data_IF_151409219102
#
_entry.id   IF_151409219102
#
_cell.length_a   1.000
_cell.length_b   1.000
_cell.length_c   1.000
_cell.angle_alpha   90.00
_cell.angle_beta   90.00
_cell.angle_gamma   90.00
#
_symmetry.space_group_name_H-M   'P 1'
#
loop_
_entity.id
_entity.type
_entity.pdbx_description
1 polymer ?
#
# COMPACT_ATOMS: atom_id res chain seq x y z
N UNK A 1 18.22 -6.16 21.68
CA UNK A 1 17.77 -5.57 20.34
C UNK A 1 16.87 -6.45 19.36
N UNK A 2 16.53 -7.29 19.52
CA UNK A 2 16.06 -8.08 18.56
C UNK A 2 15.05 -8.75 19.06
N UNK A 3 14.83 -8.52 20.18
CA UNK A 3 14.36 -9.14 21.68
C UNK A 3 12.60 -7.42 21.42
N UNK A 4 13.17 -6.46 21.53
CA UNK A 4 12.66 -4.76 21.18
C UNK A 4 11.78 -5.07 20.00
N UNK A 5 12.56 -5.27 18.80
CA UNK A 5 11.80 -5.16 17.57
C UNK A 5 10.68 -6.17 17.58
N UNK A 6 10.64 -7.70 18.21
CA UNK A 6 10.30 -8.62 17.80
C UNK A 6 8.63 -8.17 18.77
N UNK A 7 8.62 -7.25 19.97
CA UNK A 7 7.95 -7.34 20.86
C UNK A 7 7.28 -6.01 20.06
N UNK A 8 8.21 -5.06 19.84
CA UNK A 8 6.92 -3.46 18.82
C UNK A 8 6.76 -4.36 17.66
N UNK A 9 6.63 -5.40 17.39
CA UNK A 9 5.88 -5.56 15.67
C UNK A 9 4.64 -6.47 16.49
N UNK A 10 4.71 -7.17 17.46
CA UNK A 10 3.50 -7.49 18.13
C UNK A 10 2.33 -6.67 18.69
N UNK A 11 3.12 -5.41 19.23
CA UNK A 11 2.49 -4.66 19.83
C UNK A 11 1.55 -3.48 18.63
N UNK A 12 2.30 -3.74 17.97
CA UNK A 12 1.86 -2.62 16.24
C UNK A 12 0.64 -3.50 15.88
N UNK A 13 0.97 -4.69 15.43
CA UNK A 13 -0.15 -5.53 15.03
C UNK A 13 -1.24 -5.91 15.65
N UNK A 14 -1.34 -5.87 17.64
CA UNK A 14 -2.35 -5.75 18.53
C UNK A 14 -3.22 -4.41 18.69
N UNK A 15 -2.26 -3.61 18.29
CA UNK A 15 -3.09 -2.23 18.70
C UNK A 15 -3.39 -1.85 16.81
N UNK A 16 -2.93 -2.41 16.22
CA UNK A 16 -3.84 -2.30 14.45
C UNK A 16 -5.08 -3.00 14.47
N UNK A 17 -5.28 -4.07 15.55
CA UNK A 17 -6.09 -4.75 15.10
C UNK A 17 -7.29 -4.22 16.13
N UNK A 18 -7.11 -3.46 17.41
CA UNK A 18 -7.79 -3.46 18.13
C UNK A 18 -8.41 -1.90 17.68
N UNK A 19 -7.56 -1.00 16.94
CA UNK A 19 -7.95 -0.07 16.25
C UNK A 19 -9.04 -0.22 14.84
N UNK A 20 -8.93 -1.19 14.76
CA UNK A 20 -9.67 -2.04 13.66
C UNK A 20 -11.14 -1.80 13.52
N UNK A 21 -11.21 -2.57 15.05
CA UNK A 21 -12.12 -2.99 15.62
C UNK A 21 -13.27 -2.27 15.94
N UNK A 22 -12.41 -0.69 16.66
CA UNK A 22 -13.23 0.44 17.04
C UNK A 22 -13.49 1.31 15.97
N UNK A 23 -13.18 1.03 14.80
CA UNK A 23 -13.38 1.87 13.67
C UNK A 23 -14.66 0.98 12.73
N UNK A 24 -14.59 0.03 13.30
CA UNK A 24 -16.09 -0.62 12.53
C UNK A 24 -17.21 -0.54 13.60
N UNK A 25 -16.84 -0.84 15.08
CA UNK A 25 -17.39 -0.73 16.19
C UNK A 25 -16.96 -0.52 17.15
N UNK A 26 -17.07 1.02 17.42
CA UNK A 26 -16.97 1.61 18.41
C UNK A 26 -17.31 0.92 20.13
N UNK A 27 -16.32 0.07 21.00
CA UNK A 27 -16.90 -0.22 22.19
C UNK A 27 -17.06 1.34 23.05
N UNK A 28 -17.64 0.66 24.34
CA UNK A 28 -18.46 1.84 25.23
C UNK A 28 -17.16 2.66 25.99
N UNK A 29 -15.97 1.26 26.12
CA UNK A 29 -14.55 2.18 26.65
C UNK A 29 -13.44 2.95 25.81
N UNK A 30 -13.91 2.68 24.54
CA UNK A 30 -13.06 3.70 23.49
C UNK A 30 -13.59 4.77 22.91
N UNK A 31 -15.10 4.79 23.36
CA UNK A 31 -16.39 5.54 23.42
C UNK A 31 -15.92 6.66 24.18
N UNK A 32 -15.91 6.37 25.86
CA UNK A 32 -15.52 6.95 27.16
C UNK A 32 -14.36 7.42 27.12
N UNK A 33 -13.04 7.14 26.22
CA UNK A 33 -12.16 7.40 26.08
C UNK A 33 -11.77 8.85 25.21
N UNK A 34 -12.53 8.44 24.10
CA UNK A 34 -12.78 9.80 23.45
C UNK A 34 -13.36 10.71 23.73
N UNK A 35 -14.77 10.38 24.45
CA UNK A 35 -15.84 11.50 24.63
C UNK A 35 -15.06 12.54 26.06
N UNK A 36 -14.09 11.62 26.80
CA UNK A 36 -13.58 12.55 27.82
C UNK A 36 -12.81 13.76 27.49
N UNK A 37 -12.58 13.62 26.10
CA UNK A 37 -11.55 15.00 25.10
C UNK A 37 -12.31 15.87 25.03
N UNK A 38 -13.56 15.47 24.74
CA UNK A 38 -14.51 16.50 24.08
C UNK A 38 -15.82 16.46 24.33
N UNK A 39 -16.03 15.87 25.30
CA UNK A 39 -17.65 16.37 26.54
C UNK A 39 -17.16 16.85 27.54
N UNK A 40 -17.44 18.18 27.93
CA UNK A 40 -17.51 18.72 29.41
C UNK A 40 -18.17 18.06 30.35
N UNK A 41 -17.47 17.25 31.15
CA UNK A 41 -18.19 16.31 32.62
C UNK A 41 -18.41 14.66 32.61
N UNK A 42 -18.87 14.48 33.40
CA UNK A 42 -18.80 12.93 33.85
C UNK A 42 -19.43 12.06 32.55
N UNK A 43 -19.24 11.24 31.72
CA UNK A 43 -19.39 10.22 30.88
C UNK A 43 -20.79 9.34 31.12
N UNK A 44 -21.63 9.82 31.23
CA UNK A 44 -22.68 8.77 32.00
C UNK A 44 -22.89 7.42 30.88
N UNK A 45 -23.77 6.79 30.71
CA UNK A 45 -24.34 5.37 29.94
C UNK A 45 -25.07 6.63 28.77
N UNK A 46 -25.74 7.39 29.38
CA UNK A 46 -26.54 7.76 28.44
C UNK A 46 -25.47 9.17 27.54
N UNK A 47 -25.06 9.51 28.07
CA UNK A 47 -23.82 10.14 26.95
C UNK A 47 -22.88 9.31 26.00
N UNK A 48 -22.45 8.26 26.70
CA UNK A 48 -22.12 7.24 26.06
C UNK A 48 -22.45 6.85 24.25
N UNK A 49 -24.10 6.40 24.87
CA UNK A 49 -24.77 5.74 23.91
C UNK A 49 -25.05 7.05 22.79
N UNK A 50 -25.26 8.37 23.07
CA UNK A 50 -25.04 9.85 22.25
C UNK A 50 -24.00 9.88 21.44
N UNK A 51 -23.11 9.65 22.31
CA UNK A 51 -21.45 10.02 21.92
C UNK A 51 -21.13 8.89 20.61
N UNK A 52 -21.56 7.91 20.67
CA UNK A 52 -21.15 6.59 20.17
C UNK A 52 -21.38 6.57 18.17
N UNK A 53 -22.63 7.00 17.86
CA UNK A 53 -22.76 7.16 16.37
C UNK A 53 -22.22 8.53 15.85
N UNK A 54 -22.03 9.32 16.58
CA UNK A 54 -21.18 10.84 16.54
C UNK A 54 -19.48 10.40 16.23
N UNK A 55 -18.97 9.69 17.35
CA UNK A 55 -17.45 9.73 16.94
C UNK A 55 -17.69 8.49 15.88
N UNK A 56 -18.45 7.32 15.31
CA UNK A 56 -18.66 6.52 14.35
C UNK A 56 -18.87 7.23 12.95
N UNK A 57 -19.54 8.64 12.96
CA UNK A 57 -19.81 9.43 11.78
C UNK A 57 -18.20 9.44 11.48
N UNK A 58 -17.64 10.49 12.62
CA UNK A 58 -16.32 11.12 12.54
C UNK A 58 -15.80 10.23 12.06
N UNK A 59 -15.06 9.02 12.41
CA UNK A 59 -14.28 8.01 12.53
C UNK A 59 -14.51 8.01 10.60
N UNK A 60 -15.50 7.42 10.31
CA UNK A 60 -16.08 7.25 8.94
C UNK A 60 -15.42 8.71 7.94
N UNK A 61 -16.06 9.71 8.35
CA UNK A 61 -15.38 11.10 8.18
C UNK A 61 -13.88 11.09 7.85
N UNK A 62 -13.45 10.88 8.97
CA UNK A 62 -11.83 10.44 8.50
C UNK A 62 -11.48 9.61 7.59
N UNK A 63 -11.58 8.36 7.66
CA UNK A 63 -11.24 7.40 6.46
C UNK A 63 -11.43 8.16 5.29
N UNK A 64 -12.74 9.11 4.97
CA UNK A 64 -13.04 9.43 4.02
C UNK A 64 -12.03 10.44 3.34
N UNK A 65 -11.97 11.27 4.59
CA UNK A 65 -11.28 12.44 4.20
C UNK A 65 -9.79 12.14 3.95
N UNK A 66 -9.11 11.28 4.75
CA UNK A 66 -7.95 10.74 4.26
C UNK A 66 -7.55 10.09 2.82
N UNK A 67 -9.08 9.19 2.46
CA UNK A 67 -8.89 8.86 1.24
C UNK A 67 -8.79 9.44 0.02
N UNK A 68 -9.72 10.85 0.89
CA UNK A 68 -9.71 12.20 -0.13
C UNK A 68 -8.75 12.68 -0.51
N UNK A 69 -7.48 12.99 0.77
CA UNK A 69 -6.44 13.80 0.96
C UNK A 69 -5.56 13.09 0.55
N UNK A 70 -5.48 11.31 0.26
CA UNK A 70 -4.80 10.55 -0.52
C UNK A 70 -4.60 10.57 -2.16
N UNK A 71 -6.21 10.44 -2.31
CA UNK A 71 -6.43 10.98 -3.89
C UNK A 71 -6.22 13.00 -3.81
N UNK A 72 -6.08 13.65 -3.36
CA UNK A 72 -5.81 14.84 -3.62
C UNK A 72 -3.99 15.18 -3.46
N UNK A 73 -3.53 14.71 -3.09
CA UNK A 73 -2.43 14.49 -2.73
C UNK A 73 -1.71 13.60 -4.10
N UNK A 74 -2.72 12.96 -4.57
CA UNK A 74 -2.38 12.26 -5.88
C UNK A 74 -2.58 13.25 -6.68
N UNK A 75 -3.27 14.04 -6.72
CA UNK A 75 -4.04 14.94 -7.57
C UNK A 75 -3.25 16.59 -7.67
N UNK A 76 -2.45 16.95 -6.46
CA UNK A 76 -1.28 18.25 -6.34
C UNK A 76 0.07 17.82 -6.34
N UNK A 77 0.77 18.52 -7.61
CA UNK A 77 1.94 18.20 -7.63
C UNK A 77 2.73 19.00 -5.99
N UNK A 78 3.03 18.15 -6.01
CA UNK A 78 4.59 18.39 -4.64
C UNK A 78 4.10 19.12 -3.90
N UNK A 79 4.72 18.85 -2.04
CA UNK A 79 5.55 19.50 -1.48
C UNK A 79 6.29 18.38 -0.66
N UNK A 80 7.51 18.44 -1.43
CA UNK A 80 8.38 17.51 -0.22
C UNK A 80 9.21 18.43 0.96
N UNK A 81 8.98 17.83 1.91
CA UNK A 81 9.85 17.74 2.58
C UNK A 81 11.13 16.92 3.38
N UNK A 82 12.20 17.10 2.89
CA UNK A 82 13.29 16.65 2.64
C UNK A 82 14.06 16.04 3.89
N UNK A 83 14.90 14.76 3.68
CA UNK A 83 16.01 14.65 4.41
C UNK A 83 16.68 13.22 3.15
N UNK A 84 18.03 13.29 2.60
CA UNK A 84 18.91 12.49 1.96
C UNK A 84 19.86 11.71 2.74
N UNK A 85 19.88 10.48 1.85
CA UNK A 85 21.07 9.59 2.27
C UNK A 85 21.39 9.47 0.40
N UNK A 86 22.47 9.57 -0.05
CA UNK A 86 22.86 9.69 -1.41
C UNK A 86 23.24 8.10 -2.05
N UNK A 87 22.87 7.26 -2.98
CA UNK A 87 23.36 6.43 -3.54
C UNK A 87 23.58 6.59 -4.90
N UNK A 88 24.68 7.12 -5.66
CA UNK A 88 24.94 7.34 -7.05
C UNK A 88 24.39 5.80 -7.46
N UNK A 89 24.17 6.21 -8.68
CA UNK A 89 24.21 5.02 -10.32
C UNK A 89 23.52 5.74 -11.58
N UNK A 90 24.79 6.88 -12.10
CA UNK A 90 24.95 7.17 -13.33
C UNK A 90 23.88 6.69 -14.29
N UNK A 91 22.99 7.75 -14.70
CA UNK A 91 22.85 7.63 -16.47
C UNK A 91 22.19 6.73 -17.21
N UNK A 92 20.52 7.65 -18.19
CA UNK A 92 20.53 7.65 -19.47
C UNK A 92 19.30 8.91 -18.67
N UNK A 93 19.23 9.83 -19.45
CA UNK A 93 17.78 10.63 -19.71
C UNK A 93 16.60 10.36 -19.84
N UNK A 94 15.42 10.86 -19.39
CA UNK A 94 14.39 10.86 -20.05
C UNK A 94 13.10 9.43 -19.46
N UNK A 95 13.56 8.96 -18.83
CA UNK A 95 12.91 7.84 -18.07
C UNK A 95 11.91 8.25 -16.80
N UNK A 96 11.07 9.20 -17.08
CA UNK A 96 10.26 9.54 -16.21
C UNK A 96 9.44 8.36 -15.43
N UNK A 97 9.44 7.94 -14.09
CA UNK A 97 8.68 6.48 -13.41
C UNK A 97 7.59 7.66 -12.78
N UNK A 98 6.03 7.30 -13.76
CA UNK A 98 5.02 7.61 -13.47
C UNK A 98 4.29 7.11 -12.63
N UNK A 99 3.87 8.48 -11.36
CA UNK A 99 2.79 7.92 -9.98
C UNK A 99 2.61 6.47 -9.63
N UNK A 100 2.00 6.53 -11.35
CA UNK A 100 1.02 5.18 -11.62
C UNK A 100 2.06 3.97 -11.88
N UNK A 101 3.14 3.74 -12.04
CA UNK A 101 4.22 2.98 -11.91
C UNK A 101 4.22 2.21 -10.50
N UNK A 102 4.97 3.85 -9.50
CA UNK A 102 5.32 3.34 -8.81
C UNK A 102 4.14 3.18 -7.56
N UNK A 103 2.86 3.33 -7.99
CA UNK A 103 1.34 2.56 -7.30
C UNK A 103 1.71 0.98 -7.46
N UNK A 104 1.76 0.75 -8.47
CA UNK A 104 1.78 -0.59 -9.39
C UNK A 104 2.75 -1.35 -8.57
N UNK A 105 3.99 -1.10 -8.39
CA UNK A 105 4.96 -1.68 -8.10
C UNK A 105 4.75 -1.62 -6.61
N UNK A 106 4.37 -0.84 -5.74
CA UNK A 106 3.98 -0.84 -4.32
C UNK A 106 2.92 -2.14 -3.97
N UNK A 107 2.04 -2.13 -5.00
CA UNK A 107 0.96 -3.37 -5.35
C UNK A 107 1.51 -4.65 -4.91
N UNK A 108 2.41 -4.50 -6.17
CA UNK A 108 3.54 -6.14 -6.13
C UNK A 108 4.29 -6.43 -5.46
N UNK A 109 4.58 -5.63 -4.59
CA UNK A 109 5.99 -5.42 -3.04
C UNK A 109 4.39 -5.69 -2.32
N UNK A 110 3.40 -5.50 -1.92
CA UNK A 110 2.49 -6.08 -0.63
C UNK A 110 2.30 -7.32 -0.75
N UNK A 111 1.94 -7.89 -2.21
CA UNK A 111 1.34 -8.96 -2.89
C UNK A 111 2.64 -10.08 -2.57
N UNK A 112 3.96 -9.94 -2.99
CA UNK A 112 5.09 -10.89 -2.68
C UNK A 112 5.75 -10.64 -1.48
N UNK A 113 4.95 -9.74 -0.27
CA UNK A 113 5.63 -9.65 1.04
C UNK A 113 5.23 -10.85 1.81
N UNK A 114 4.52 -11.82 1.19
CA UNK A 114 3.84 -12.97 1.81
C UNK A 114 4.45 -14.18 1.83
N UNK A 115 5.53 -14.06 0.45
CA UNK A 115 6.38 -15.47 0.21
C UNK A 115 7.89 -15.22 -0.06
N UNK A 116 8.42 -13.71 0.39
CA UNK A 116 9.76 -13.22 0.03
C UNK A 116 10.17 -11.74 0.54
N UNK A 117 11.11 -11.26 1.31
CA UNK A 117 11.16 -10.60 1.59
C UNK A 117 11.48 -9.14 0.77
N UNK A 118 10.61 -8.39 1.23
CA UNK A 118 10.25 -7.00 0.32
C UNK A 118 11.92 -6.43 -0.23
N UNK A 119 13.19 -6.61 0.22
CA UNK A 119 14.18 -5.94 -0.51
C UNK A 119 15.11 -7.03 -1.39
N UNK A 120 14.35 -7.77 -1.71
CA UNK A 120 14.22 -8.68 -2.90
C UNK A 120 13.51 -8.26 -4.16
N UNK A 121 12.95 -7.31 -4.09
CA UNK A 121 11.79 -6.78 -5.26
C UNK A 121 12.26 -5.53 -5.38
N UNK A 122 12.96 -5.14 -7.14
CA UNK A 122 13.32 -4.05 -7.06
C UNK A 122 12.51 -3.40 -8.68
N UNK A 123 12.20 -2.78 -8.66
CA UNK A 123 11.81 -2.06 -9.76
C UNK A 123 12.58 -1.00 -10.49
N UNK A 124 13.30 -1.90 -12.12
CA UNK A 124 13.72 -1.07 -12.92
C UNK A 124 12.72 -0.69 -14.36
N UNK A 125 12.87 1.12 -14.27
CA UNK A 125 11.99 1.29 -15.78
C UNK A 125 12.99 1.45 -16.88
N UNK A 126 12.03 0.90 -18.26
CA UNK A 126 12.44 0.53 -18.77
C UNK A 126 11.73 1.59 -20.45
N UNK A 127 11.66 2.05 -21.14
CA UNK A 127 11.59 2.75 -22.19
C UNK A 127 9.48 2.67 -22.87
N UNK A 128 9.63 1.37 -22.42
CA UNK A 128 8.32 0.67 -23.38
C UNK A 128 7.55 0.01 -21.56
N UNK A 129 8.21 -0.03 -20.78
CA UNK A 129 7.48 -0.43 -19.17
C UNK A 129 8.32 -0.58 -18.23
N UNK A 130 7.49 -0.32 -16.98
CA UNK A 130 8.31 -0.74 -15.77
C UNK A 130 8.24 -2.12 -15.35
N UNK A 131 9.59 -2.72 -15.26
CA UNK A 131 9.65 -3.85 -14.89
C UNK A 131 10.05 -4.01 -13.58
N UNK A 132 9.34 -5.31 -12.94
CA UNK A 132 9.01 -5.78 -11.34
C UNK A 132 10.21 -7.52 -11.77
N UNK A 133 11.56 -6.99 -10.58
CA UNK A 133 12.43 -8.33 -10.48
C UNK A 133 12.30 -8.33 -9.27
N UNK A 134 12.89 -9.63 -9.09
CA UNK A 134 13.01 -10.72 -7.96
C UNK A 134 14.85 -10.25 -8.18
N UNK A 135 15.79 -10.42 -7.02
CA UNK A 135 17.05 -10.13 -6.57
C UNK A 135 17.71 -9.25 -7.89
N UNK A 136 16.86 -8.11 -8.28
CA UNK A 136 17.69 -7.52 -9.30
C UNK A 136 17.90 -8.02 -10.85
N UNK A 137 17.36 -9.36 -10.97
CA UNK A 137 17.61 -10.14 -11.77
C UNK A 137 17.02 -10.71 -13.42
N UNK A 138 17.31 -9.62 -14.26
CA UNK A 138 16.63 -9.80 -15.36
C UNK A 138 16.19 -10.74 -15.83
N UNK A 139 16.38 -12.26 -15.64
CA UNK A 139 16.02 -13.25 -15.97
C UNK A 139 15.02 -13.91 -14.32
N UNK A 140 14.65 -13.15 -13.58
CA UNK A 140 13.35 -13.39 -12.98
C UNK A 140 12.57 -12.08 -12.98
N UNK A 141 11.71 -11.74 -13.34
CA UNK A 141 10.77 -11.38 -13.93
C UNK A 141 9.37 -11.27 -13.47
N UNK A 142 8.88 -10.84 -11.80
CA UNK A 142 7.54 -10.92 -11.43
C UNK A 142 6.91 -10.47 -12.11
N UNK A 143 6.75 -9.20 -13.08
CA UNK A 143 5.78 -8.92 -13.73
C UNK A 143 6.09 -7.18 -14.54
N UNK A 144 5.86 -6.85 -15.43
CA UNK A 144 6.00 -5.64 -16.29
C UNK A 144 4.57 -4.88 -16.37
N UNK A 145 4.67 -3.43 -15.79
CA UNK A 145 3.90 -2.56 -15.86
C UNK A 145 3.46 -1.96 -17.43
N UNK A 146 3.16 -1.98 -18.02
CA UNK A 146 2.66 -1.16 -19.56
C UNK A 146 1.68 0.24 -18.80
N UNK A 147 2.48 0.93 -18.43
CA UNK A 147 1.13 2.36 -18.21
C UNK A 147 1.80 3.40 -18.53
N UNK A 148 2.42 2.92 -19.99
CA UNK A 148 2.67 4.29 -20.47
C UNK A 148 1.94 4.46 -22.18
N UNK A 149 0.81 4.19 -21.42
CA UNK A 149 -0.67 4.61 -22.38
C UNK A 149 -1.47 5.66 -21.61
N UNK A 150 -1.67 6.69 -22.15
CA UNK A 150 -2.79 7.29 -21.20
C UNK A 150 -4.43 6.99 -20.95
N UNK A 151 -4.75 6.11 -22.34
CA UNK A 151 -6.07 5.61 -22.37
C UNK A 151 -5.82 3.81 -22.29
N UNK A 152 -4.66 3.08 -22.10
CA UNK A 152 -4.66 1.47 -22.31
C UNK A 152 -3.28 0.89 -21.15
N UNK A 153 -3.84 0.46 -19.46
CA UNK A 153 -3.26 -0.07 -19.08
C UNK A 153 -2.84 -1.70 -19.24
N UNK A 154 -1.70 -1.78 -19.17
CA UNK A 154 -1.50 -3.17 -19.17
C UNK A 154 -0.65 -4.17 -18.25
N UNK A 155 -1.23 -5.23 -17.31
CA UNK A 155 -0.21 -6.11 -16.52
C UNK A 155 0.64 -6.96 -17.37
N UNK A 156 1.64 -7.36 -17.99
CA UNK A 156 2.38 -8.47 -18.25
C UNK A 156 2.94 -9.60 -17.08
N UNK A 157 2.36 -10.29 -17.19
CA UNK A 157 2.07 -11.55 -16.23
C UNK A 157 3.40 -12.78 -16.78
N UNK A 158 3.50 -13.23 -16.15
CA UNK A 158 4.62 -14.40 -16.94
C UNK A 158 3.69 -15.72 -15.99
N UNK A 159 3.98 -16.94 -17.29
CA UNK A 159 3.41 -18.33 -16.73
C UNK A 159 4.53 -19.25 -16.52
N UNK A 160 4.25 -19.98 -16.07
CA UNK A 160 5.90 -21.03 -15.58
C UNK A 160 6.44 -21.40 -16.80
N UNK A 161 6.17 -21.12 -18.18
CA UNK A 161 7.27 -21.41 -19.52
C UNK A 161 7.88 -20.28 -19.28
N UNK A 162 7.53 -18.92 -18.77
CA UNK A 162 8.20 -17.48 -19.20
C UNK A 162 7.42 -17.12 -20.24
N UNK A 163 6.54 -17.44 -20.42
CA UNK A 163 5.85 -16.74 -21.37
C UNK A 163 4.57 -15.50 -20.69
N UNK A 164 5.00 -14.30 -21.32
CA UNK A 164 4.35 -13.26 -21.11
C UNK A 164 3.16 -13.45 -21.32
N UNK A 165 1.94 -12.95 -20.97
CA UNK A 165 1.03 -12.49 -20.73
C UNK A 165 0.32 -11.16 -21.06
N UNK A 166 -0.09 -10.50 -21.28
CA UNK A 166 -0.68 -8.86 -21.56
C UNK A 166 -1.89 -8.90 -21.29
N UNK A 167 -2.26 -8.58 -19.95
CA UNK A 167 -3.84 -8.15 -19.43
C UNK A 167 -4.31 -7.34 -18.90
N UNK A 168 -5.02 -6.61 -19.78
CA UNK A 168 -5.70 -5.56 -19.43
C UNK A 168 -6.57 -4.88 -18.45
N UNK A 169 -6.19 -4.29 -17.73
CA UNK A 169 -6.69 -3.58 -16.40
C UNK A 169 -6.70 -1.91 -16.46
N UNK A 170 -8.13 -1.35 -15.83
CA UNK A 170 -8.24 0.08 -15.88
C UNK A 170 -7.84 0.72 -14.82
N UNK A 171 -7.04 -0.07 -13.73
CA UNK A 171 -6.44 1.09 -12.61
C UNK A 171 -5.62 -0.17 -11.77
N UNK A 172 -4.55 0.76 -10.96
CA UNK A 172 -3.55 -0.14 -10.68
C UNK A 172 -3.62 -1.01 -9.15
N UNK A 173 -4.93 -0.39 -8.58
CA UNK A 173 -5.71 -2.05 -7.76
C UNK A 173 -5.85 -2.73 -8.43
N UNK A 174 -6.45 -3.13 -9.82
CA UNK A 174 -6.77 -4.35 -10.89
C UNK A 174 -6.04 -5.43 -10.45
N UNK A 175 -4.38 -5.00 -10.18
CA UNK A 175 -3.39 -5.76 -9.86
C UNK A 175 -3.71 -6.97 -8.58
N UNK A 176 -4.44 -6.63 -7.78
CA UNK A 176 -4.99 -7.36 -6.97
C UNK A 176 -6.00 -8.69 -7.33
N UNK A 177 -6.34 -8.51 -8.49
CA UNK A 177 -7.18 -9.62 -9.14
C UNK A 177 -6.26 -11.02 -9.62
N UNK A 178 -4.69 -10.23 -9.72
CA UNK A 178 -3.96 -11.12 -10.72
C UNK A 178 -3.32 -11.31 -9.52
N UNK A 179 -3.46 -11.24 -8.00
CA UNK A 179 -2.22 -11.85 -6.94
C UNK A 179 -1.79 -13.10 -6.87
N UNK A 180 -3.22 -14.34 -7.44
CA UNK A 180 -2.09 -15.22 -7.36
C UNK A 180 -1.30 -15.72 -8.43
N UNK A 181 -1.58 -15.07 -9.59
CA UNK A 181 -0.60 -15.33 -10.62
C UNK A 181 0.68 -14.66 -10.61
N UNK A 182 0.75 -13.78 -9.78
CA UNK A 182 1.78 -13.30 -9.56
C UNK A 182 3.21 -14.00 -8.17
N UNK A 183 2.04 -14.43 -7.45
CA UNK A 183 2.51 -14.93 -6.50
C UNK A 183 3.16 -16.54 -6.99
N UNK A 184 2.06 -17.02 -8.13
CA UNK A 184 3.00 -18.16 -8.28
C UNK A 184 4.04 -17.78 -9.30
N UNK A 185 4.57 -17.15 -9.64
CA UNK A 185 5.80 -16.62 -10.65
C UNK A 185 6.84 -16.19 -9.06
N UNK A 186 6.15 -15.66 -8.25
CA UNK A 186 7.46 -15.81 -7.28
C UNK A 186 7.97 -17.35 -6.50
N UNK A 187 6.86 -17.86 -5.95
CA UNK A 187 7.25 -19.34 -5.79
C UNK A 187 8.17 -20.09 -7.04
N UNK A 188 7.91 -19.94 -8.03
CA UNK A 188 8.84 -20.54 -8.93
C UNK A 188 10.19 -19.75 -9.02
N UNK A 189 10.42 -18.66 -8.01
CA UNK A 189 12.18 -18.19 -7.74
C UNK A 189 12.34 -18.79 -6.48
N UNK A 190 11.47 -19.02 -5.95
CA UNK A 190 12.31 -19.71 -4.48
C UNK A 190 13.05 -20.90 -4.43
#
# INVERSE_FOLDING_TARGET
MIIEAASNLKYASAAAGYLRQQLSQPDDDFVKLVGRQIHDGSITKAVTEQLRPAIQTALDALIRERIEDRLSIALRPEAVSTSPHPVEAVGDDDVVTTDEEREGYMIVRAIAARSMAVERITMRDAKSYCAVLCDDNNRRPICRLYFNSATTKNLGLFSADKTEIKVRIDTPSDIYKHADAIEAVIQSYL
#
